data_IF_607531842347
#
_entry.id   IF_607531842347
#
_cell.length_a   1.000
_cell.length_b   1.000
_cell.length_c   1.000
_cell.angle_alpha   90.00
_cell.angle_beta   90.00
_cell.angle_gamma   90.00
#
_symmetry.space_group_name_H-M   'P 1'
#
loop_
_entity.id
_entity.type
_entity.pdbx_description
1 polymer ?
#
# COMPACT_ATOMS: atom_id res chain seq x y z
N UNK A 1 -0.29 -15.94 29.41
CA UNK A 1 0.76 -16.39 27.93
C UNK A 1 -0.20 -17.29 27.39
N UNK A 2 -0.89 -18.06 28.15
CA UNK A 2 -1.86 -19.29 26.92
C UNK A 2 -3.19 -18.08 26.15
N UNK A 3 -3.12 -17.10 26.34
CA UNK A 3 -4.24 -16.38 25.89
C UNK A 3 -3.85 -15.72 24.07
N UNK A 4 -2.79 -15.66 24.12
CA UNK A 4 -1.53 -14.89 23.13
C UNK A 4 -1.52 -16.18 22.18
N UNK A 5 -1.15 -17.14 22.77
CA UNK A 5 -0.84 -18.44 21.72
C UNK A 5 -2.32 -18.79 21.55
N UNK A 6 -3.09 -18.81 22.05
CA UNK A 6 -4.66 -18.98 21.22
C UNK A 6 -4.76 -18.17 20.26
N UNK A 7 -4.81 -16.67 20.89
CA UNK A 7 -5.02 -15.50 19.75
C UNK A 7 -4.14 -15.83 18.20
N UNK A 8 -2.88 -16.47 18.74
CA UNK A 8 -1.29 -16.50 17.51
C UNK A 8 -1.90 -17.82 16.42
N UNK A 9 -2.63 -18.43 17.32
CA UNK A 9 -2.83 -19.76 16.71
C UNK A 9 -4.29 -19.28 15.66
N UNK A 10 -5.12 -18.68 15.78
CA UNK A 10 -5.89 -18.46 15.05
C UNK A 10 -5.96 -17.41 13.92
N UNK A 11 -4.83 -16.74 14.26
CA UNK A 11 -4.47 -15.92 13.14
C UNK A 11 -3.60 -16.62 11.88
N UNK A 12 -2.91 -17.63 12.62
CA UNK A 12 -1.77 -18.52 11.70
C UNK A 12 -2.99 -19.57 10.62
N UNK A 13 -4.08 -19.98 11.68
CA UNK A 13 -4.71 -20.97 10.95
C UNK A 13 -5.88 -20.21 9.86
N UNK A 14 -6.42 -18.37 10.23
CA UNK A 14 -6.86 -17.99 8.82
C UNK A 14 -5.80 -17.17 7.75
N UNK A 15 -4.43 -17.46 7.92
CA UNK A 15 -3.37 -17.29 7.25
C UNK A 15 -3.14 -18.25 5.84
N UNK A 16 -3.11 -19.21 6.77
CA UNK A 16 -3.12 -20.66 5.66
C UNK A 16 -4.80 -20.85 5.01
N UNK A 17 -5.93 -20.44 5.80
CA UNK A 17 -7.31 -20.55 4.86
C UNK A 17 -7.17 -19.75 3.59
N UNK A 18 -6.54 -18.66 3.96
CA UNK A 18 -6.53 -17.56 2.71
C UNK A 18 -6.17 -17.80 1.27
N UNK A 19 -5.04 -18.95 1.58
CA UNK A 19 -4.06 -19.39 0.72
C UNK A 19 -4.76 -20.58 -0.71
N UNK A 20 -5.78 -21.03 0.28
CA UNK A 20 -6.56 -21.96 -0.73
C UNK A 20 -7.48 -21.73 -1.46
N UNK A 21 -8.00 -20.52 -1.12
CA UNK A 21 -9.09 -20.17 -1.90
C UNK A 21 -8.53 -19.22 -3.53
N UNK A 22 -7.44 -19.33 -3.66
CA UNK A 22 -6.24 -19.33 -4.66
C UNK A 22 -6.55 -19.91 -5.86
N UNK A 23 -7.19 -21.73 -5.48
CA UNK A 23 -6.88 -22.63 -6.64
C UNK A 23 -7.95 -22.38 -7.69
N UNK A 24 -8.09 -22.24 -9.10
CA UNK A 24 -8.49 -21.64 -9.66
C UNK A 24 -9.10 -20.70 -10.32
N UNK A 25 -8.85 -19.21 -9.85
CA UNK A 25 -9.53 -17.81 -10.23
C UNK A 25 -8.97 -18.57 -11.74
N UNK A 26 -9.76 -17.80 -13.05
CA UNK A 26 -9.60 -17.79 -14.37
C UNK A 26 -8.71 -16.61 -14.54
N UNK A 27 -7.33 -16.50 -15.09
CA UNK A 27 -6.60 -14.95 -15.49
C UNK A 27 -7.47 -13.88 -15.56
N UNK A 28 -7.29 -12.98 -14.76
CA UNK A 28 -8.04 -11.67 -14.45
C UNK A 28 -7.88 -11.16 -15.38
N UNK A 29 -9.10 -11.05 -15.96
CA UNK A 29 -9.04 -10.45 -17.62
C UNK A 29 -8.86 -8.74 -18.14
N UNK A 30 -7.86 -8.91 -18.72
CA UNK A 30 -6.94 -7.44 -18.74
C UNK A 30 -7.54 -6.31 -18.20
N UNK A 31 -9.02 -6.65 -18.36
CA UNK A 31 -9.82 -5.43 -17.90
C UNK A 31 -9.90 -5.18 -16.28
N UNK A 32 -9.75 -6.60 -15.99
CA UNK A 32 -10.04 -6.45 -14.35
C UNK A 32 -8.40 -6.21 -13.87
N UNK A 33 -7.52 -6.49 -14.58
CA UNK A 33 -6.07 -6.41 -14.33
C UNK A 33 -5.77 -4.56 -14.60
N UNK A 34 -6.58 -3.84 -15.73
CA UNK A 34 -6.55 -2.83 -15.62
C UNK A 34 -7.22 -1.83 -14.21
N UNK A 35 -8.02 -2.29 -13.83
CA UNK A 35 -8.99 -1.46 -12.60
C UNK A 35 -8.36 -1.81 -11.20
N UNK A 36 -7.67 -2.63 -11.58
CA UNK A 36 -7.14 -3.20 -10.43
C UNK A 36 -5.42 -2.25 -10.09
N UNK A 37 -4.91 -2.21 -11.28
CA UNK A 37 -4.01 -0.91 -11.33
C UNK A 37 -4.11 0.49 -11.31
N UNK A 38 -5.13 0.29 -11.95
CA UNK A 38 -6.40 1.90 -11.33
C UNK A 38 -6.26 2.20 -9.65
N UNK A 39 -6.79 1.08 -9.04
CA UNK A 39 -6.92 1.16 -7.91
C UNK A 39 -5.47 1.23 -6.89
N UNK A 40 -4.89 0.78 -7.19
CA UNK A 40 -3.52 0.90 -6.75
C UNK A 40 -2.87 2.07 -6.61
N UNK A 41 -2.63 2.83 -8.05
CA UNK A 41 -2.31 4.02 -8.09
C UNK A 41 -3.23 4.79 -7.00
N UNK A 42 -4.46 4.86 -7.44
CA UNK A 42 -5.40 5.54 -6.51
C UNK A 42 -5.22 5.80 -5.09
N UNK A 43 -5.00 4.20 -4.86
CA UNK A 43 -4.44 4.11 -2.74
C UNK A 43 -3.11 5.43 -3.03
N UNK A 44 -2.46 4.83 -3.45
CA UNK A 44 -1.03 5.25 -3.54
C UNK A 44 -0.63 6.68 -3.46
N UNK A 45 -1.38 7.45 -4.85
CA UNK A 45 -1.88 8.44 -4.19
C UNK A 45 -2.42 9.26 -3.08
N UNK A 46 -3.55 8.73 -2.47
CA UNK A 46 -4.33 9.06 -1.30
C UNK A 46 -3.25 8.80 0.08
N UNK A 47 -2.15 7.91 -0.05
CA UNK A 47 -1.67 8.01 0.58
C UNK A 47 -0.37 9.29 1.05
N UNK A 48 0.01 9.75 -0.34
CA UNK A 48 0.26 11.15 -0.35
C UNK A 48 -0.61 12.02 0.30
N UNK A 49 -1.46 12.04 -0.22
CA UNK A 49 -2.43 13.49 0.68
C UNK A 49 -2.68 13.06 1.81
N UNK A 50 -2.81 11.70 2.41
CA UNK A 50 -2.44 11.82 3.87
C UNK A 50 -1.90 12.15 4.92
N UNK A 51 -0.53 12.30 4.02
CA UNK A 51 0.61 11.82 4.61
C UNK A 51 1.36 14.08 4.67
N UNK A 52 0.20 14.34 3.43
CA UNK A 52 0.51 16.23 3.04
C UNK A 52 -0.04 16.72 4.07
N UNK A 53 -1.22 16.09 4.53
CA UNK A 53 -2.18 16.21 5.70
C UNK A 53 -1.55 16.37 6.85
N UNK A 54 -1.11 15.46 7.21
CA UNK A 54 -0.53 15.00 8.40
C UNK A 54 1.13 15.68 8.68
N UNK A 55 1.68 16.13 7.38
CA UNK A 55 2.35 17.40 7.86
C UNK A 55 1.95 18.35 8.25
N UNK A 56 1.25 19.23 7.44
CA UNK A 56 0.34 20.56 7.45
C UNK A 56 -0.42 20.51 9.22
N UNK A 57 -1.02 19.50 10.00
CA UNK A 57 -1.24 19.49 10.90
C UNK A 57 -0.22 19.41 12.18
N UNK A 58 1.15 19.13 11.72
CA UNK A 58 2.42 19.04 12.28
C UNK A 58 2.78 20.36 12.47
N UNK A 59 2.65 21.00 11.39
CA UNK A 59 3.34 22.69 11.01
C UNK A 59 1.93 23.35 12.01
N UNK A 60 1.06 23.35 11.80
CA UNK A 60 0.33 24.47 12.35
C UNK A 60 0.40 24.23 14.02
N UNK A 61 0.77 22.72 14.76
CA UNK A 61 1.01 22.59 15.96
C UNK A 61 2.12 23.30 16.25
N UNK A 62 3.11 22.68 15.71
CA UNK A 62 4.78 23.41 15.97
C UNK A 62 4.17 25.14 15.79
N UNK A 63 3.91 25.58 14.85
CA UNK A 63 3.34 27.25 14.71
C UNK A 63 2.34 27.60 16.54
N UNK A 64 1.26 26.77 16.49
CA UNK A 64 1.11 26.98 17.75
C UNK A 64 1.42 27.03 19.04
N UNK A 65 2.53 26.10 19.55
CA UNK A 65 3.54 25.76 20.35
C UNK A 65 4.52 27.40 20.16
N UNK A 66 4.85 27.30 19.16
CA UNK A 66 6.02 28.60 18.86
C UNK A 66 5.17 30.24 19.05
N UNK A 67 4.24 30.20 19.27
CA UNK A 67 3.68 31.38 19.54
C UNK A 67 3.63 31.47 21.04
N UNK A 68 3.39 30.69 21.55
CA UNK A 68 2.53 30.71 23.63
C UNK A 68 4.71 30.20 24.25
N UNK A 69 5.63 29.81 23.02
CA UNK A 69 6.41 29.39 24.45
C UNK A 69 8.03 30.86 24.47
N UNK A 70 7.64 31.60 24.99
CA UNK A 70 8.64 32.69 25.88
C UNK A 70 10.25 32.54 25.23
N UNK A 71 10.86 30.99 25.79
CA UNK A 71 11.81 30.98 25.65
C UNK A 71 12.22 29.51 24.95
N UNK A 72 11.60 29.53 23.70
CA UNK A 72 11.99 28.16 22.91
C UNK A 72 13.01 28.22 21.66
N UNK A 73 14.13 27.27 22.52
CA UNK A 73 15.21 26.74 21.13
C UNK A 73 14.78 27.35 19.79
N UNK A 74 15.56 27.86 19.27
CA UNK A 74 15.29 28.01 17.39
C UNK A 74 15.17 26.42 17.23
N UNK A 75 14.03 25.92 16.43
CA UNK A 75 13.59 24.95 15.68
C UNK A 75 14.58 24.41 14.57
N UNK A 76 15.06 23.23 14.15
CA UNK A 76 15.92 22.96 13.13
C UNK A 76 14.91 23.38 12.15
N UNK A 77 15.40 23.92 10.71
CA UNK A 77 14.57 24.11 9.92
C UNK A 77 13.76 22.79 9.25
N UNK A 78 12.78 22.48 9.08
CA UNK A 78 11.91 21.32 8.97
C UNK A 78 11.82 21.58 7.26
N UNK A 79 11.63 20.64 6.60
CA UNK A 79 11.57 20.55 4.83
C UNK A 79 9.75 21.46 4.74
N UNK A 80 9.28 21.88 3.96
CA UNK A 80 7.62 22.55 3.53
C UNK A 80 7.24 20.57 2.99
N UNK A 81 6.10 21.27 3.66
CA UNK A 81 5.17 20.30 3.43
C UNK A 81 4.66 19.66 1.79
N UNK A 82 5.50 18.53 1.20
CA UNK A 82 5.23 18.14 -0.15
C UNK A 82 3.54 18.19 -0.58
N UNK A 83 3.46 18.74 -1.44
CA UNK A 83 1.54 18.90 -2.33
C UNK A 83 1.93 17.53 -3.06
N UNK A 84 1.35 15.92 -2.83
CA UNK A 84 1.45 15.31 -4.12
C UNK A 84 0.86 15.74 -5.18
N UNK A 85 0.05 16.93 -5.77
CA UNK A 85 -0.80 17.38 -6.81
C UNK A 85 -1.80 16.96 -7.10
N UNK A 86 -2.67 16.99 -8.29
CA UNK A 86 -4.08 15.97 -8.66
C UNK A 86 -3.61 14.64 -9.26
N UNK A 87 -4.59 13.53 -8.88
CA UNK A 87 -4.03 12.26 -9.50
C UNK A 87 -4.36 12.27 -11.15
N UNK A 88 -3.06 11.99 -11.72
CA UNK A 88 -2.79 11.63 -12.87
C UNK A 88 -2.42 9.91 -12.89
N UNK A 89 -3.36 9.08 -13.62
CA UNK A 89 -3.04 7.98 -14.16
C UNK A 89 -3.08 8.20 -15.62
N UNK A 90 -2.25 7.06 -16.09
CA UNK A 90 -1.30 6.69 -17.25
C UNK A 90 -1.69 5.44 -17.23
N UNK A 91 -2.59 4.63 -17.85
CA UNK A 91 -2.79 3.06 -17.63
C UNK A 91 -1.25 2.58 -18.29
N UNK A 92 -0.81 2.08 -17.86
CA UNK A 92 0.61 1.29 -18.07
C UNK A 92 0.03 0.27 -19.15
N UNK A 93 0.83 0.18 -20.57
CA UNK A 93 0.96 -0.58 -21.52
C UNK A 93 0.75 -1.79 -21.43
N UNK A 94 -0.17 -2.78 -21.37
CA UNK A 94 0.29 -4.49 -21.62
C UNK A 94 1.15 -4.65 -21.78
N UNK A 95 2.06 -5.27 -20.69
CA UNK A 95 3.36 -5.89 -20.97
C UNK A 95 3.03 -7.22 -21.27
N UNK A 96 3.68 -7.42 -22.84
CA UNK A 96 3.35 -8.78 -23.33
C UNK A 96 3.38 -10.28 -22.41
N UNK A 97 2.57 -11.07 -22.14
CA UNK A 97 2.42 -12.18 -21.70
C UNK A 97 3.73 -12.85 -21.89
N UNK A 98 4.79 -13.24 -20.90
CA UNK A 98 6.09 -13.70 -20.62
C UNK A 98 5.15 -14.78 -20.53
N UNK A 99 5.10 -16.02 -21.36
CA UNK A 99 4.76 -17.06 -21.84
C UNK A 99 5.18 -17.80 -20.75
N UNK A 100 3.93 -18.97 -20.01
CA UNK A 100 4.28 -19.38 -19.17
C UNK A 100 5.13 -21.04 -19.26
N UNK A 101 5.88 -21.16 -18.33
CA UNK A 101 6.84 -22.60 -18.38
C UNK A 101 5.26 -23.38 -18.70
N UNK A 102 5.72 -24.10 -20.05
CA UNK A 102 5.31 -25.17 -20.59
C UNK A 102 5.47 -26.59 -19.58
N UNK A 103 4.24 -26.84 -19.16
CA UNK A 103 4.55 -28.02 -18.11
C UNK A 103 5.05 -29.40 -18.73
N UNK A 104 6.48 -29.38 -17.91
CA UNK A 104 7.17 -31.06 -18.99
C UNK A 104 6.34 -32.00 -18.54
N UNK A 105 6.07 -33.02 -19.70
CA UNK A 105 5.54 -34.09 -19.56
C UNK A 105 6.24 -35.01 -19.22
N UNK A 106 5.48 -35.47 -17.99
CA UNK A 106 6.14 -36.90 -17.64
C UNK A 106 6.02 -37.59 -18.38
N UNK A 107 8.03 -38.71 -18.33
CA UNK A 107 8.41 -39.68 -18.96
C UNK A 107 7.22 -41.22 -18.18
N UNK A 108 6.39 -41.63 -19.10
CA UNK A 108 6.48 -43.44 -18.38
C UNK A 108 7.61 -43.99 -18.29
N UNK A 109 8.01 -44.73 -17.16
CA UNK A 109 8.04 -46.02 -16.94
C UNK A 109 8.40 -46.65 -15.73
#
# INVERSE_FOLDING_TARGET
MSANIRRASWALVACLGASLAHAKLPAPTPEAAAKAQEGAAKAAWAGKVDNYKLCLAQDRTAAAYRRTAKDAKPAAATPACADPGPFVYTPPEPKPAEAAPTPAAAPKS
#
